data_IF_221587861533
#
_entry.id   IF_221587861533
#
_cell.length_a   1.000
_cell.length_b   1.000
_cell.length_c   1.000
_cell.angle_alpha   90.00
_cell.angle_beta   90.00
_cell.angle_gamma   90.00
#
_symmetry.space_group_name_H-M   'P 1'
#
loop_
_entity.id
_entity.type
_entity.pdbx_description
1 polymer ?
#
# COMPACT_ATOMS: atom_id res chain seq x y z
N UNK A 1 -4.30 23.43 -21.42
CA UNK A 1 -3.63 23.99 -20.93
C UNK A 1 -2.69 25.44 -20.99
N UNK A 2 -2.03 25.01 -22.34
CA UNK A 2 -1.09 26.16 -22.26
C UNK A 2 -1.43 27.49 -22.08
N UNK A 3 -0.68 27.97 -21.63
CA UNK A 3 -1.03 29.56 -21.23
C UNK A 3 -1.93 30.06 -19.97
N UNK A 4 -2.49 28.69 -19.11
CA UNK A 4 -3.48 28.41 -18.18
C UNK A 4 -2.52 28.27 -17.03
N UNK A 5 -2.66 29.01 -15.60
CA UNK A 5 -1.86 28.69 -14.25
C UNK A 5 -2.62 27.78 -13.77
N UNK A 6 -2.31 26.22 -13.30
CA UNK A 6 -2.32 25.29 -13.04
C UNK A 6 -1.86 24.49 -12.06
N UNK A 7 -2.50 23.82 -11.13
CA UNK A 7 -1.93 23.09 -9.97
C UNK A 7 -2.29 21.57 -10.02
N UNK A 8 -1.25 20.67 -10.17
CA UNK A 8 -1.34 18.91 -9.91
C UNK A 8 -1.16 18.70 -8.50
N UNK A 9 -1.88 17.82 -8.03
CA UNK A 9 -1.42 17.15 -7.13
C UNK A 9 -1.27 15.69 -7.52
N UNK A 10 -0.19 14.49 -6.50
CA UNK A 10 0.11 13.82 -7.02
C UNK A 10 0.34 12.99 -5.95
N UNK A 11 -0.40 11.47 -5.59
CA UNK A 11 -0.17 10.72 -4.69
C UNK A 11 0.21 9.12 -5.30
N UNK A 12 1.12 8.40 -4.71
CA UNK A 12 1.32 7.04 -4.66
C UNK A 12 1.13 6.32 -3.82
N UNK A 13 0.07 5.33 -3.21
CA UNK A 13 -0.54 4.49 -2.48
C UNK A 13 -0.81 2.77 -3.08
N UNK A 14 0.02 2.72 -1.73
CA UNK A 14 -0.40 0.62 -1.79
C UNK A 14 -1.87 0.12 -2.49
N UNK A 15 -1.92 -0.53 -3.61
CA UNK A 15 -3.48 -0.84 -3.73
C UNK A 15 -3.74 -1.67 -2.34
N UNK A 16 -2.90 -2.48 -1.65
CA UNK A 16 -3.45 -3.43 -0.92
C UNK A 16 -4.17 -2.78 0.36
N UNK A 17 -3.49 -1.29 0.44
CA UNK A 17 -4.07 -0.40 1.69
C UNK A 17 -5.21 0.34 1.26
N UNK A 18 -5.57 0.90 -0.10
CA UNK A 18 -6.66 1.21 -0.72
C UNK A 18 -8.19 0.49 -0.46
N UNK A 19 -7.68 -1.23 -0.98
CA UNK A 19 -8.40 -2.09 -1.14
C UNK A 19 -9.27 -2.40 0.22
N UNK A 20 -8.49 -2.37 1.18
CA UNK A 20 -9.57 -2.24 2.62
C UNK A 20 -10.58 -2.11 2.80
N UNK A 21 -10.79 -0.40 2.21
CA UNK A 21 -11.72 0.19 2.14
C UNK A 21 -12.45 0.47 0.85
N UNK A 22 -11.81 -0.10 -0.24
CA UNK A 22 -11.99 0.01 -1.58
C UNK A 22 -12.29 1.66 -2.02
N UNK A 23 -11.53 2.60 -1.58
CA UNK A 23 -10.95 3.56 -1.63
C UNK A 23 -10.86 4.01 -3.26
N UNK A 24 -11.46 5.28 -3.73
CA UNK A 24 -11.98 5.57 -5.14
C UNK A 24 -11.03 6.90 -5.19
N UNK A 25 -9.94 7.19 -6.10
CA UNK A 25 -9.85 7.91 -6.41
C UNK A 25 -10.56 9.67 -6.38
N UNK A 26 -10.15 10.29 -5.81
CA UNK A 26 -10.64 11.79 -5.65
C UNK A 26 -11.19 12.44 -6.83
N UNK A 27 -12.64 12.25 -7.02
CA UNK A 27 -13.06 13.20 -8.35
C UNK A 27 -13.32 14.70 -8.49
N UNK A 28 -12.97 15.12 -8.54
CA UNK A 28 -13.00 16.67 -8.34
C UNK A 28 -14.41 17.32 -9.26
N UNK A 29 -14.86 16.38 -10.18
CA UNK A 29 -16.05 16.54 -11.11
C UNK A 29 -17.02 16.76 -10.66
N UNK A 30 -17.13 14.87 -10.34
CA UNK A 30 -18.16 14.93 -9.09
C UNK A 30 -18.44 15.48 -8.15
N UNK A 31 -17.48 16.11 -7.36
CA UNK A 31 -17.30 16.62 -5.73
C UNK A 31 -17.86 17.85 -5.90
N UNK A 32 -17.49 18.82 -7.14
CA UNK A 32 -18.01 20.40 -7.62
C UNK A 32 -19.09 19.95 -8.34
N UNK A 33 -19.52 19.18 -8.98
CA UNK A 33 -20.36 19.30 -10.03
C UNK A 33 -21.26 17.95 -10.24
N UNK A 34 -21.39 17.24 -9.52
CA UNK A 34 -22.38 16.38 -8.81
C UNK A 34 -23.23 16.22 -8.26
N UNK A 35 -24.51 15.59 -8.37
CA UNK A 35 -25.67 15.66 -8.42
C UNK A 35 -25.89 15.84 -6.83
N UNK A 36 -26.24 16.93 -6.20
CA UNK A 36 -26.54 17.25 -4.85
C UNK A 36 -27.96 16.69 -4.25
N UNK A 37 -27.88 16.05 -3.01
CA UNK A 37 -29.29 16.07 -2.25
C UNK A 37 -30.19 16.86 -2.59
N UNK A 38 -31.32 15.94 -2.79
CA UNK A 38 -32.56 17.10 -2.61
C UNK A 38 -32.58 17.84 -1.24
N UNK A 39 -32.61 19.41 -1.29
CA UNK A 39 -32.29 19.79 0.56
C UNK A 39 -33.98 20.49 0.98
N UNK A 40 -34.75 20.08 0.26
CA UNK A 40 -36.38 20.75 0.92
C UNK A 40 -36.67 18.99 1.05
N UNK A 41 -37.86 19.81 2.32
CA UNK A 41 -38.52 18.50 2.89
C UNK A 41 -40.07 18.62 2.41
N UNK A 42 -40.79 17.62 2.03
CA UNK A 42 -41.87 17.28 1.52
C UNK A 42 -42.54 17.15 2.19
N UNK A 43 -43.59 17.79 3.64
CA UNK A 43 -44.98 17.60 3.91
C UNK A 43 -46.30 17.77 3.44
N UNK A 44 -47.23 16.62 3.71
CA UNK A 44 -48.51 16.11 3.10
C UNK A 44 -48.90 15.52 4.20
N UNK A 45 -50.03 15.56 4.07
CA UNK A 45 -51.57 14.91 4.60
C UNK A 45 -52.06 13.36 4.18
N UNK A 46 -51.36 13.35 2.71
CA UNK A 46 -51.88 12.21 2.23
C UNK A 46 -51.59 10.77 2.54
N UNK A 47 -50.32 10.82 3.10
CA UNK A 47 -49.40 9.53 3.62
C UNK A 47 -50.72 9.03 4.91
N UNK A 48 -51.65 9.70 5.56
CA UNK A 48 -52.52 9.20 6.20
C UNK A 48 -53.22 8.54 5.84
N UNK A 49 -53.65 8.60 4.39
CA UNK A 49 -54.52 7.62 3.49
C UNK A 49 -54.34 6.31 2.82
N UNK A 50 -52.72 6.35 2.90
CA UNK A 50 -52.42 5.54 1.42
C UNK A 50 -51.03 4.91 2.33
N UNK A 51 -51.04 3.99 2.76
CA UNK A 51 -49.70 3.26 3.24
C UNK A 51 -48.53 3.09 2.57
N UNK A 52 -47.41 4.03 2.30
CA UNK A 52 -45.99 3.66 1.60
C UNK A 52 -45.35 3.29 2.08
N UNK A 53 -44.69 1.38 1.61
CA UNK A 53 -43.51 1.06 2.19
C UNK A 53 -42.65 1.78 1.62
N UNK A 54 -41.89 2.96 2.39
CA UNK A 54 -40.36 3.72 2.88
C UNK A 54 -39.42 2.77 2.34
N UNK A 55 -38.59 2.77 1.57
CA UNK A 55 -37.58 2.22 1.76
C UNK A 55 -36.96 2.62 0.27
N UNK A 56 -35.93 3.07 -0.28
CA UNK A 56 -34.92 2.36 -1.35
C UNK A 56 -33.76 1.51 -1.07
N UNK A 57 -34.13 0.48 -2.30
CA UNK A 57 -33.22 -1.01 -1.80
C UNK A 57 -31.74 -0.56 -1.23
N UNK A 58 -32.17 -0.49 -0.06
CA UNK A 58 -30.18 -0.69 0.70
C UNK A 58 -29.81 -1.68 -0.03
N UNK A 59 -28.51 -1.12 -0.44
CA UNK A 59 -27.02 -2.11 -1.38
C UNK A 59 -26.51 -2.40 0.54
N UNK A 60 -26.73 -3.54 1.17
CA UNK A 60 -26.03 -4.01 2.18
C UNK A 60 -24.58 -4.27 1.45
N UNK A 61 -24.02 -3.58 2.55
CA UNK A 61 -22.68 -3.42 2.48
C UNK A 61 -22.27 -4.55 3.71
N UNK A 62 -21.06 -5.08 3.82
CA UNK A 62 -20.51 -5.79 5.25
C UNK A 62 -20.58 -4.98 6.14
N UNK A 63 -21.09 -5.04 7.43
CA UNK A 63 -20.86 -3.70 8.30
C UNK A 63 -19.53 -3.57 8.93
N UNK A 64 -19.21 -2.24 9.55
CA UNK A 64 -18.21 -1.83 10.60
C UNK A 64 -17.44 -2.59 10.96
N UNK A 65 -16.48 -2.52 10.31
CA UNK A 65 -14.99 -3.38 11.67
C UNK A 65 -14.87 -3.00 12.91
N UNK A 66 -15.98 -2.21 13.59
CA UNK A 66 -15.76 -1.94 14.93
C UNK A 66 -15.99 -2.83 15.82
N UNK A 67 -16.17 -4.70 15.23
CA UNK A 67 -16.59 -5.23 16.16
C UNK A 67 -15.29 -5.97 16.92
N UNK A 68 -15.45 -5.79 18.62
CA UNK A 68 -14.48 -6.17 19.42
C UNK A 68 -13.20 -6.75 18.83
N UNK A 69 -11.99 -5.54 18.12
CA UNK A 69 -10.84 -5.86 17.93
C UNK A 69 -9.89 -6.60 18.94
N UNK A 70 -9.93 -7.34 19.22
CA UNK A 70 -8.91 -8.32 20.67
C UNK A 70 -7.75 -7.44 20.52
N UNK A 71 -7.83 -6.45 21.51
CA UNK A 71 -6.26 -5.33 21.36
C UNK A 71 -4.95 -5.83 21.80
N UNK A 72 -4.77 -6.75 22.11
CA UNK A 72 -3.40 -7.38 22.15
C UNK A 72 -3.01 -7.88 20.53
N UNK A 73 -3.41 -6.98 19.71
CA UNK A 73 -2.05 -7.60 18.21
C UNK A 73 -0.85 -6.81 18.45
N UNK A 74 -0.52 -7.90 18.73
CA UNK A 74 1.55 -7.30 18.70
C UNK A 74 1.81 -6.31 17.62
N UNK A 75 1.93 -5.24 17.66
CA UNK A 75 2.03 -4.32 16.30
C UNK A 75 2.97 -5.06 15.22
N UNK A 76 2.41 -5.33 13.92
CA UNK A 76 3.14 -5.43 12.89
C UNK A 76 3.84 -4.61 11.99
N UNK A 77 5.12 -4.46 11.90
CA UNK A 77 5.94 -3.83 10.97
C UNK A 77 5.55 -4.02 10.03
N UNK A 78 4.84 -3.60 9.36
CA UNK A 78 4.26 -3.75 7.40
C UNK A 78 4.37 -1.93 6.82
N UNK A 79 6.25 -2.00 5.86
CA UNK A 79 6.34 -0.75 5.23
C UNK A 79 4.72 -0.42 4.40
N UNK A 80 4.21 0.53 5.05
CA UNK A 80 2.91 1.24 4.56
C UNK A 80 3.29 2.35 2.98
N UNK A 81 3.05 2.40 1.67
CA UNK A 81 3.39 3.07 1.02
C UNK A 81 2.31 4.44 1.09
N UNK A 82 2.22 5.35 1.64
CA UNK A 82 1.54 6.32 0.84
C UNK A 82 2.29 8.04 0.43
N UNK A 83 2.49 8.13 -0.71
CA UNK A 83 3.15 8.90 -0.82
C UNK A 83 2.54 10.34 -1.34
N UNK A 84 3.08 11.26 -1.40
CA UNK A 84 1.75 12.86 -1.54
C UNK A 84 3.08 14.21 -1.95
N UNK A 85 2.55 14.56 -3.38
CA UNK A 85 3.83 15.34 -3.82
C UNK A 85 3.43 16.74 -3.33
N UNK A 86 2.67 16.96 -2.52
CA UNK A 86 1.78 18.18 -2.66
C UNK A 86 1.66 18.75 -3.75
N UNK A 87 0.91 20.42 -4.36
CA UNK A 87 0.30 20.97 -4.47
C UNK A 87 1.98 21.56 -5.95
N UNK A 88 1.95 21.31 -7.21
CA UNK A 88 2.85 21.65 -7.94
C UNK A 88 2.56 22.28 -9.24
N UNK A 89 2.66 23.98 -9.37
CA UNK A 89 2.39 24.36 -10.41
C UNK A 89 2.85 23.38 -12.09
N UNK A 90 2.10 23.78 -12.69
CA UNK A 90 1.89 23.50 -14.03
C UNK A 90 2.96 24.35 -14.87
N UNK A 91 3.97 23.90 -15.68
CA UNK A 91 4.45 25.22 -17.02
C UNK A 91 3.61 25.96 -17.51
N UNK A 92 4.33 26.67 -18.76
CA UNK A 92 3.75 26.95 -19.54
C UNK A 92 3.28 26.39 -20.60
N UNK A 93 3.20 25.27 -20.42
CA UNK A 93 3.14 24.26 -21.93
C UNK A 93 2.19 23.15 -20.99
N UNK A 94 1.78 22.85 -19.69
CA UNK A 94 1.03 22.45 -18.96
C UNK A 94 1.35 21.19 -18.37
N UNK A 95 2.95 21.06 -18.42
CA UNK A 95 3.77 20.09 -18.08
C UNK A 95 4.43 20.16 -16.60
N UNK A 96 4.60 18.98 -15.54
CA UNK A 96 5.37 19.21 -14.44
C UNK A 96 5.75 17.40 -14.27
N UNK A 97 7.31 17.53 -13.69
CA UNK A 97 7.75 16.27 -13.31
C UNK A 97 7.79 16.15 -11.98
N UNK A 98 7.47 15.23 -11.44
CA UNK A 98 7.29 15.10 -9.99
C UNK A 98 7.98 13.92 -9.74
N UNK A 99 8.95 13.89 -8.64
CA UNK A 99 9.65 12.58 -7.96
C UNK A 99 9.35 12.37 -6.65
N UNK A 100 9.21 10.83 -6.71
CA UNK A 100 8.27 10.40 -5.48
C UNK A 100 9.71 9.25 -5.02
N UNK A 101 10.33 9.82 -3.58
CA UNK A 101 11.02 9.14 -3.52
C UNK A 101 10.21 7.78 -2.44
N UNK A 102 10.65 6.49 -3.74
CA UNK A 102 9.96 5.17 -3.27
C UNK A 102 10.35 4.38 -1.96
N UNK A 103 10.15 4.37 -1.10
CA UNK A 103 11.00 3.12 -0.14
C UNK A 103 11.14 1.51 -0.53
N UNK A 104 11.73 0.48 0.32
CA UNK A 104 11.97 -0.42 -0.52
C UNK A 104 10.74 -1.15 0.00
N UNK A 105 9.84 -1.23 -1.51
CA UNK A 105 8.31 -1.66 -1.74
C UNK A 105 8.45 -2.94 -2.59
N UNK A 106 7.38 -3.92 -2.42
CA UNK A 106 7.40 -4.86 -3.37
C UNK A 106 6.06 -5.24 -3.71
N UNK A 107 5.15 -4.29 -4.62
CA UNK A 107 3.57 -4.67 -4.65
C UNK A 107 3.26 -3.96 -6.06
N UNK A 108 2.15 -3.30 -5.80
CA UNK A 108 1.13 -2.23 -7.06
C UNK A 108 0.99 -1.21 -6.42
N UNK A 109 1.51 0.07 -7.35
CA UNK A 109 1.21 0.94 -6.33
C UNK A 109 -0.09 1.66 -7.22
N UNK A 110 -0.88 2.63 -7.09
CA UNK A 110 -1.91 3.65 -7.51
C UNK A 110 -1.37 4.83 -7.59
N UNK A 111 -1.22 5.36 -8.67
CA UNK A 111 -0.87 6.54 -8.90
C UNK A 111 -1.86 7.56 -9.12
N UNK A 112 -2.27 8.59 -8.57
CA UNK A 112 -3.60 9.25 -8.41
C UNK A 112 -3.13 10.76 -8.78
N UNK A 113 -3.62 11.78 -9.51
CA UNK A 113 -3.16 12.59 -10.03
C UNK A 113 -4.26 13.14 -9.88
N UNK A 114 -4.87 14.60 -9.00
CA UNK A 114 -5.80 15.74 -9.62
C UNK A 114 -4.98 17.21 -9.69
N UNK A 115 -6.37 17.38 -10.74
CA UNK A 115 -5.33 18.81 -11.55
C UNK A 115 -6.66 19.81 -11.48
N UNK A 116 -6.21 21.06 -11.14
CA UNK A 116 -7.07 22.18 -10.96
C UNK A 116 -6.52 23.40 -11.21
N UNK A 117 -7.53 24.14 -12.05
CA UNK A 117 -6.88 25.68 -12.93
C UNK A 117 -8.49 26.62 -12.08
N UNK A 118 -8.19 27.96 -11.99
CA UNK A 118 -9.51 28.48 -12.20
C UNK A 118 -10.84 27.99 -12.09
N UNK A 119 -11.20 27.47 -13.32
CA UNK A 119 -12.40 27.28 -14.02
C UNK A 119 -12.69 25.71 -14.53
N UNK A 120 -11.85 25.02 -14.44
CA UNK A 120 -11.16 23.50 -14.77
C UNK A 120 -10.54 22.50 -13.82
N UNK A 121 -11.22 21.28 -13.71
CA UNK A 121 -10.90 19.68 -12.74
C UNK A 121 -11.06 18.87 -13.53
N UNK A 122 -10.17 17.92 -13.06
CA UNK A 122 -9.65 16.72 -13.89
C UNK A 122 -8.74 16.11 -12.71
N UNK A 123 -9.74 14.48 -12.58
CA UNK A 123 -8.58 13.54 -11.97
C UNK A 123 -7.85 12.39 -13.12
N UNK A 124 -7.07 11.83 -12.45
CA UNK A 124 -6.56 10.43 -13.55
C UNK A 124 -6.05 9.82 -12.33
N UNK A 125 -5.63 7.93 -12.43
CA UNK A 125 -5.62 7.59 -12.16
C UNK A 125 -4.20 6.05 -13.02
N UNK A 126 -3.40 5.42 -12.74
CA UNK A 126 -2.43 4.66 -13.48
C UNK A 126 -2.09 3.71 -12.16
N UNK A 127 -2.29 2.13 -12.48
CA UNK A 127 -1.74 1.45 -11.59
C UNK A 127 -0.24 1.13 -12.01
N UNK A 128 0.87 0.57 -11.34
CA UNK A 128 2.55 0.28 -11.60
C UNK A 128 2.55 -0.42 -10.65
N UNK A 129 3.41 -1.71 -11.25
CA UNK A 129 3.95 -2.84 -10.62
C UNK A 129 5.11 -2.72 -9.71
N UNK A 130 5.59 -2.48 -9.06
CA UNK A 130 6.49 -1.58 -8.56
C UNK A 130 7.39 -3.28 -7.64
N UNK A 131 8.61 -3.97 -8.48
CA UNK A 131 9.14 -4.58 -8.02
C UNK A 131 10.88 -5.13 -7.86
N UNK A 132 11.55 -5.26 -6.91
CA UNK A 132 12.76 -5.34 -7.01
C UNK A 132 13.37 -6.97 -7.75
N UNK A 133 14.11 -7.13 -8.72
CA UNK A 133 14.39 -7.91 -9.48
C UNK A 133 14.93 -9.00 -8.57
N UNK A 134 15.18 -9.00 -7.65
CA UNK A 134 15.36 -9.86 -6.37
C UNK A 134 15.12 -9.46 -5.25
N UNK A 135 14.22 -10.31 -4.61
CA UNK A 135 12.84 -10.23 -3.27
C UNK A 135 14.21 -10.86 -2.47
N UNK A 136 13.93 -10.39 -1.45
CA UNK A 136 14.22 -11.38 -0.21
C UNK A 136 13.70 -10.91 0.82
N UNK A 137 13.22 -11.90 1.56
CA UNK A 137 12.40 -11.64 2.81
C UNK A 137 12.63 -12.46 3.70
N UNK A 138 13.27 -12.00 5.11
CA UNK A 138 13.34 -13.07 5.84
C UNK A 138 12.27 -13.56 6.87
N UNK A 139 12.25 -14.19 7.43
CA UNK A 139 11.13 -14.74 8.31
C UNK A 139 11.74 -15.72 9.50
N UNK A 140 12.09 -14.67 10.83
CA UNK A 140 12.30 -14.66 11.92
C UNK A 140 11.74 -14.43 13.21
N UNK A 141 11.75 -15.22 14.11
CA UNK A 141 10.70 -14.79 15.49
C UNK A 141 11.12 -13.25 16.02
N UNK A 142 9.60 -13.20 16.37
CA UNK A 142 9.56 -11.44 17.08
C UNK A 142 10.65 -10.93 17.95
N UNK A 143 10.76 -12.32 18.86
CA UNK A 143 11.68 -12.43 19.91
C UNK A 143 12.86 -13.63 19.81
N UNK A 144 13.66 -13.20 20.71
CA UNK A 144 14.08 -14.71 21.65
C UNK A 144 14.92 -14.58 22.53
N UNK A 145 14.63 -15.29 23.93
CA UNK A 145 15.31 -15.42 25.19
C UNK A 145 17.12 -15.41 25.04
N UNK A 146 17.89 -14.72 26.01
CA UNK A 146 19.36 -15.55 25.76
C UNK A 146 19.51 -16.90 26.13
N UNK A 147 20.16 -17.41 25.32
CA UNK A 147 20.40 -19.11 25.49
C UNK A 147 19.29 -20.13 24.10
N UNK A 148 18.37 -19.08 24.23
CA UNK A 148 17.29 -20.04 22.30
C UNK A 148 18.05 -20.34 21.48
N UNK A 149 17.63 -20.84 20.53
CA UNK A 149 17.88 -21.71 19.37
C UNK A 149 17.16 -21.34 18.26
N UNK A 150 16.54 -20.69 16.89
CA UNK A 150 15.68 -20.72 16.41
C UNK A 150 15.85 -21.06 15.26
N UNK A 151 15.40 -21.88 14.28
CA UNK A 151 15.63 -21.49 12.50
C UNK A 151 14.80 -20.31 12.15
N UNK A 152 15.86 -19.63 11.72
CA UNK A 152 15.13 -18.35 10.11
C UNK A 152 15.18 -19.05 9.10
N UNK A 153 14.41 -18.11 7.92
CA UNK A 153 14.08 -18.82 7.03
C UNK A 153 14.20 -17.84 6.16
N UNK A 154 15.26 -17.16 5.03
CA UNK A 154 15.77 -16.38 4.15
C UNK A 154 14.57 -16.97 2.89
N UNK A 155 13.27 -16.34 2.53
CA UNK A 155 13.06 -16.29 1.43
C UNK A 155 13.37 -15.84 -0.03
N UNK A 156 13.84 -16.21 -1.18
CA UNK A 156 14.79 -15.42 -2.11
C UNK A 156 14.20 -16.15 -3.49
N UNK A 157 13.57 -15.06 -3.88
CA UNK A 157 13.01 -14.55 -5.01
C UNK A 157 13.43 -14.17 -6.72
N UNK A 158 13.81 -14.68 -7.73
CA UNK A 158 13.96 -14.19 -8.42
C UNK A 158 13.18 -13.61 -9.63
N UNK A 159 13.14 -12.35 -9.43
CA UNK A 159 12.11 -11.73 -10.51
C UNK A 159 12.55 -10.72 -11.83
N UNK A 160 13.87 -10.77 -12.23
CA UNK A 160 14.90 -10.39 -12.94
C UNK A 160 14.35 -10.95 -14.24
N UNK A 161 13.41 -11.67 -14.80
CA UNK A 161 12.89 -12.21 -16.28
C UNK A 161 14.76 -13.20 -16.67
N UNK A 162 15.52 -13.01 -16.26
CA UNK A 162 16.58 -14.19 -16.11
C UNK A 162 16.82 -15.75 -14.95
N UNK A 163 18.11 -16.42 -16.01
CA UNK A 163 18.27 -16.70 -14.34
C UNK A 163 19.91 -16.51 -13.96
N UNK A 164 20.02 -16.31 -12.64
CA UNK A 164 20.56 -15.80 -11.70
C UNK A 164 21.60 -16.29 -10.73
N UNK A 165 22.86 -16.25 -10.64
CA UNK A 165 23.66 -16.67 -9.82
C UNK A 165 23.63 -16.00 -8.41
N UNK A 166 22.70 -16.10 -7.61
CA UNK A 166 22.92 -15.13 -6.24
C UNK A 166 23.92 -15.39 -5.33
N UNK A 167 24.64 -14.72 -4.46
CA UNK A 167 25.74 -14.90 -3.13
C UNK A 167 24.70 -14.62 -1.79
N UNK A 168 24.80 -15.36 -1.47
CA UNK A 168 23.95 -14.87 0.11
C UNK A 168 24.84 -14.59 1.09
N UNK A 169 24.84 -13.78 2.04
CA UNK A 169 25.45 -13.67 3.26
C UNK A 169 24.78 -13.13 4.52
N UNK A 170 24.76 -13.96 5.34
CA UNK A 170 23.71 -13.55 6.21
C UNK A 170 25.37 -13.00 7.65
N UNK A 171 25.09 -11.61 8.27
CA UNK A 171 25.41 -11.36 9.35
C UNK A 171 24.54 -10.94 10.27
N UNK A 172 25.17 -11.36 11.68
CA UNK A 172 24.11 -10.01 12.96
C UNK A 172 24.92 -9.18 13.41
N UNK A 173 24.25 -8.70 14.28
CA UNK A 173 25.10 -7.63 14.94
C UNK A 173 23.89 -7.34 16.31
N UNK A 174 24.52 -7.20 17.35
CA UNK A 174 24.51 -7.31 18.48
C UNK A 174 24.58 -9.12 18.89
N UNK A 175 23.59 -9.34 20.32
CA UNK A 175 23.99 -10.87 20.44
C UNK A 175 23.13 -11.64 20.33
N UNK A 176 23.53 -12.19 19.08
CA UNK A 176 22.81 -13.39 18.29
C UNK A 176 23.96 -13.44 17.34
N UNK A 177 23.88 -14.90 17.69
CA UNK A 177 24.88 -16.06 16.46
C UNK A 177 24.30 -16.33 15.21
N UNK A 178 24.92 -16.28 13.94
CA UNK A 178 23.94 -16.80 13.33
C UNK A 178 24.86 -17.84 12.32
N UNK A 179 24.72 -19.25 12.78
CA UNK A 179 25.11 -20.45 11.74
C UNK A 179 24.63 -20.59 10.37
N UNK A 180 25.16 -21.15 9.57
CA UNK A 180 24.71 -22.02 8.63
C UNK A 180 24.69 -21.13 7.38
N UNK A 181 24.65 -21.94 6.12
CA UNK A 181 24.45 -21.19 4.86
C UNK A 181 24.98 -21.93 3.84
N UNK A 182 24.84 -21.19 2.66
CA UNK A 182 24.99 -22.24 1.44
C UNK A 182 25.50 -20.60 0.71
N UNK A 183 26.55 -20.92 -0.09
CA UNK A 183 27.80 -20.00 -0.75
C UNK A 183 27.09 -19.36 -1.75
N UNK A 184 26.37 -20.16 -2.99
CA UNK A 184 25.53 -19.24 -3.97
C UNK A 184 24.34 -20.19 -4.91
N UNK A 185 23.17 -19.43 -4.72
CA UNK A 185 22.43 -20.88 -5.32
C UNK A 185 22.12 -19.83 -6.48
N UNK A 186 21.55 -21.09 -6.99
CA UNK A 186 21.00 -20.90 -8.75
C UNK A 186 19.65 -20.63 -9.22
N UNK A 187 19.19 -19.59 -9.26
CA UNK A 187 17.71 -19.00 -9.13
C UNK A 187 17.45 -18.91 -11.03
N UNK A 188 16.77 -19.88 -11.42
CA UNK A 188 15.37 -19.60 -12.93
C UNK A 188 15.02 -18.54 -12.54
N UNK A 189 14.38 -17.65 -13.59
CA UNK A 189 12.91 -16.68 -13.62
C UNK A 189 11.84 -17.53 -13.06
N UNK A 190 11.53 -16.14 -11.84
CA UNK A 190 10.36 -16.76 -11.21
C UNK A 190 10.31 -17.62 -10.36
N UNK A 191 11.68 -18.38 -10.22
CA UNK A 191 12.12 -19.39 -9.34
C UNK A 191 12.19 -18.91 -7.89
N UNK A 192 11.62 -19.32 -6.40
CA UNK A 192 11.72 -19.18 -5.02
C UNK A 192 12.79 -20.15 -4.47
N UNK A 193 13.66 -20.09 -3.66
CA UNK A 193 14.69 -20.57 -2.70
C UNK A 193 14.36 -20.47 -1.20
N UNK A 194 14.18 -21.05 -0.42
CA UNK A 194 14.09 -21.09 1.25
C UNK A 194 15.74 -21.65 1.46
N UNK A 195 16.47 -20.72 2.15
CA UNK A 195 17.71 -20.69 2.77
C UNK A 195 17.21 -20.57 4.12
N UNK A 196 17.62 -21.61 4.99
CA UNK A 196 17.40 -22.39 6.57
C UNK A 196 18.36 -21.57 7.85
N UNK A 197 19.06 -21.04 8.29
CA UNK A 197 20.07 -20.69 9.21
C UNK A 197 19.59 -20.82 10.15
N UNK A 198 20.65 -21.05 11.72
CA UNK A 198 20.52 -21.55 12.70
C UNK A 198 20.30 -19.85 13.38
N UNK A 199 19.72 -19.43 14.22
CA UNK A 199 19.93 -18.07 15.34
C UNK A 199 20.17 -18.55 16.58
N UNK A 200 21.21 -18.41 17.32
CA UNK A 200 21.40 -18.56 18.66
C UNK A 200 21.55 -17.12 19.53
N UNK A 201 19.97 -16.83 20.45
CA UNK A 201 20.73 -15.89 21.40
C UNK A 201 21.62 -16.07 22.52
N UNK A 202 22.79 -14.87 22.35
CA UNK A 202 23.62 -15.09 23.10
C UNK A 202 23.29 -13.70 24.50
N UNK A 203 24.17 -13.94 25.44
CA UNK A 203 23.83 -12.85 26.79
C UNK A 203 24.28 -11.53 26.68
N UNK A 204 23.73 -10.67 26.95
CA UNK A 204 24.16 -9.36 26.91
C UNK A 204 25.45 -8.73 27.29
N UNK A 205 26.34 -9.94 27.15
CA UNK A 205 27.77 -9.67 27.41
C UNK A 205 28.66 -10.27 26.57
N UNK A 206 28.23 -11.71 25.96
CA UNK A 206 28.77 -11.60 24.64
C UNK A 206 28.57 -14.07 25.30
#
# INVERSE_FOLDING_TARGET
>A
LAGKAAIVTVSAVDVGILNITNFKTPDPQDFFFGKHRFDADLLDLYGRLIEKMEGNAAKQRFGGDAGKRDSQSMPRKVLLVDLFSGPVALDAKGEATISLKLPDFNGTLRVMAVVSSADSYAAAQAETVVAAPLVAELNMPRFVSPGDKATIALDVTNLSGSAQDVKVAVSASGPVRITGGADTIKLADKQRQILRFQAEALDAYG
#
